data_IF_060466590653
#
_entry.id   IF_060466590653
#
_cell.length_a   1.000
_cell.length_b   1.000
_cell.length_c   1.000
_cell.angle_alpha   90.00
_cell.angle_beta   90.00
_cell.angle_gamma   90.00
#
_symmetry.space_group_name_H-M   'P 1'
#
loop_
_entity.id
_entity.type
_entity.pdbx_description
1 polymer ?
#
# COMPACT_ATOMS: atom_id res chain seq x y z
N UNK A 1 -6.64 -11.10 -20.79
CA UNK A 1 -4.95 -11.21 -20.47
C UNK A 1 -4.64 -9.98 -19.17
N UNK A 2 -3.96 -10.33 -18.04
CA UNK A 2 -3.71 -9.16 -16.99
C UNK A 2 -1.60 -9.63 -17.37
N UNK A 3 -1.44 -8.29 -16.35
CA UNK A 3 0.42 -8.32 -15.93
C UNK A 3 0.24 -8.65 -14.87
N UNK A 4 1.29 -9.21 -14.27
CA UNK A 4 1.80 -9.65 -12.89
C UNK A 4 2.47 -8.64 -12.36
N UNK A 5 2.43 -7.13 -12.81
CA UNK A 5 3.15 -5.73 -12.40
C UNK A 5 2.02 -4.74 -11.84
N UNK A 6 2.40 -4.08 -10.71
CA UNK A 6 1.49 -3.28 -9.80
C UNK A 6 1.96 -1.89 -10.59
N UNK A 7 3.00 -1.60 -11.27
CA UNK A 7 3.69 -0.14 -12.05
C UNK A 7 3.14 0.50 -13.01
N UNK A 8 3.42 1.28 -13.70
CA UNK A 8 3.05 1.41 -15.09
C UNK A 8 2.98 0.47 -15.97
N UNK A 9 2.04 -0.12 -17.33
CA UNK A 9 2.14 -0.68 -17.79
C UNK A 9 1.37 -0.76 -19.18
N UNK A 10 1.92 -1.35 -20.60
CA UNK A 10 1.20 -0.93 -21.58
C UNK A 10 0.46 -2.69 -22.34
N UNK A 11 -0.51 -2.58 -22.70
CA UNK A 11 -1.39 -3.27 -23.68
C UNK A 11 -1.14 -2.64 -25.44
N UNK A 12 -0.64 -3.20 -26.21
CA UNK A 12 -0.70 -2.99 -27.85
C UNK A 12 -1.39 -4.08 -28.22
N UNK A 13 -2.55 -3.60 -29.23
CA UNK A 13 -3.36 -4.64 -29.84
C UNK A 13 -2.93 -4.29 -31.81
N UNK A 14 -2.32 -4.94 -31.99
CA UNK A 14 -2.19 -4.45 -33.90
C UNK A 14 -2.98 -5.51 -34.55
N UNK A 15 -3.12 -4.69 -35.54
CA UNK A 15 -3.66 -5.81 -36.63
C UNK A 15 -2.86 -5.66 -37.66
N UNK A 16 -2.25 -6.66 -38.42
CA UNK A 16 -1.57 -6.73 -39.62
C UNK A 16 -2.06 -6.46 -40.80
N UNK A 17 -1.62 -6.85 -41.78
CA UNK A 17 -1.57 -6.97 -43.20
C UNK A 17 -2.77 -8.19 -43.49
N UNK A 18 -2.70 -9.27 -43.23
CA UNK A 18 -3.00 -10.30 -43.04
C UNK A 18 -4.43 -10.38 -42.20
N UNK A 19 -4.73 -9.58 -41.22
CA UNK A 19 -5.94 -9.66 -40.44
C UNK A 19 -5.40 -10.54 -38.85
N UNK A 20 -4.10 -10.52 -38.56
CA UNK A 20 -3.68 -11.81 -37.30
C UNK A 20 -3.53 -10.69 -36.23
N UNK A 21 -4.06 -11.05 -35.43
CA UNK A 21 -4.03 -9.73 -34.11
C UNK A 21 -2.55 -10.37 -32.98
N UNK A 22 -2.20 -9.19 -33.11
CA UNK A 22 -0.88 -8.85 -32.15
C UNK A 22 -1.33 -8.15 -31.03
N UNK A 23 -0.79 -8.97 -30.02
CA UNK A 23 -0.85 -8.26 -28.74
C UNK A 23 0.16 -8.61 -27.46
N UNK A 24 0.45 -7.41 -27.38
CA UNK A 24 2.50 -6.94 -26.78
C UNK A 24 2.17 -6.27 -25.47
N UNK A 25 2.17 -6.77 -24.50
CA UNK A 25 1.77 -6.32 -22.97
C UNK A 25 3.44 -6.81 -22.29
N UNK A 26 3.19 -5.97 -21.62
CA UNK A 26 4.74 -5.36 -20.70
C UNK A 26 4.54 -4.21 -19.75
N UNK A 27 6.22 -3.52 -19.28
CA UNK A 27 6.33 -2.62 -18.44
C UNK A 27 6.01 -1.41 -19.16
N UNK A 28 5.36 -0.13 -19.08
CA UNK A 28 5.19 1.40 -19.99
C UNK A 28 6.62 1.35 -20.12
N UNK A 29 7.13 1.78 -22.00
CA UNK A 29 8.67 1.98 -21.85
C UNK A 29 8.77 3.78 -21.79
N UNK A 30 7.94 4.10 -21.32
CA UNK A 30 7.65 5.46 -20.99
C UNK A 30 8.88 5.93 -20.08
N UNK A 31 9.72 6.25 -20.20
CA UNK A 31 10.48 7.33 -18.75
C UNK A 31 11.41 5.68 -18.40
N UNK A 32 11.92 4.73 -19.05
CA UNK A 32 11.85 3.46 -18.55
C UNK A 32 12.79 2.63 -19.54
N UNK A 33 13.79 3.12 -19.63
CA UNK A 33 14.67 2.18 -20.23
C UNK A 33 15.99 1.80 -18.83
N UNK A 34 16.05 0.61 -19.47
CA UNK A 34 16.83 -0.19 -18.25
C UNK A 34 18.23 -0.30 -18.68
N UNK A 35 19.14 0.15 -18.24
CA UNK A 35 20.74 -0.30 -18.64
C UNK A 35 20.83 -1.77 -17.62
N UNK A 36 20.86 -2.90 -18.32
CA UNK A 36 21.51 -4.42 -17.74
C UNK A 36 22.88 -4.20 -17.70
N UNK A 37 23.73 -4.56 -16.95
CA UNK A 37 25.08 -4.05 -16.73
C UNK A 37 25.84 -6.10 -16.89
N UNK A 38 26.70 -6.09 -17.68
CA UNK A 38 27.28 -7.45 -18.02
C UNK A 38 26.91 -8.79 -16.86
N UNK A 39 26.09 -10.00 -17.60
CA UNK A 39 26.28 -10.96 -16.86
C UNK A 39 24.77 -10.58 -15.73
N UNK A 40 24.45 -9.79 -15.79
CA UNK A 40 22.89 -9.34 -15.17
C UNK A 40 21.87 -9.71 -16.06
N UNK A 41 20.19 -10.22 -15.38
CA UNK A 41 19.75 -11.03 -16.22
C UNK A 41 18.37 -10.45 -15.50
N UNK A 42 17.44 -9.02 -16.43
CA UNK A 42 16.31 -8.47 -17.00
C UNK A 42 15.07 -9.66 -16.33
N UNK A 43 14.35 -9.66 -15.32
CA UNK A 43 12.91 -10.81 -15.31
C UNK A 43 12.07 -9.64 -15.73
N UNK A 44 11.17 -10.10 -16.05
CA UNK A 44 10.20 -9.36 -17.11
C UNK A 44 8.87 -9.88 -15.60
N UNK A 45 7.56 -8.97 -15.85
CA UNK A 45 6.86 -9.51 -14.97
C UNK A 45 5.91 -10.58 -16.26
N UNK A 46 5.33 -11.82 -15.27
CA UNK A 46 4.57 -12.62 -15.78
C UNK A 46 3.04 -12.22 -16.53
N UNK A 47 2.55 -12.68 -17.12
CA UNK A 47 1.54 -12.63 -18.53
C UNK A 47 0.85 -13.22 -18.42
N UNK A 48 -0.26 -13.23 -17.52
CA UNK A 48 -1.28 -14.11 -17.27
C UNK A 48 -2.54 -14.06 -18.42
N UNK A 49 -2.98 -15.11 -18.87
CA UNK A 49 -3.78 -15.52 -20.06
C UNK A 49 -5.19 -16.37 -19.55
N UNK A 50 -6.48 -16.00 -19.98
CA UNK A 50 -7.62 -17.09 -20.65
C UNK A 50 -8.19 -17.18 -21.61
N UNK A 51 -8.82 -17.96 -21.90
CA UNK A 51 -9.51 -18.23 -23.46
C UNK A 51 -10.59 -19.04 -22.93
N UNK A 52 -11.60 -18.52 -23.62
CA UNK A 52 -12.89 -18.85 -22.82
C UNK A 52 -14.36 -18.43 -24.77
N UNK A 53 -14.77 -19.79 -25.22
CA UNK A 53 -15.98 -19.52 -25.80
C UNK A 53 -17.33 -18.69 -25.52
N UNK A 54 -17.49 -18.72 -24.10
CA UNK A 54 -18.81 -18.64 -23.44
C UNK A 54 -18.46 -17.00 -22.82
N UNK A 55 -17.93 -16.21 -24.00
CA UNK A 55 -17.59 -14.59 -23.36
C UNK A 55 -16.73 -13.84 -22.64
N UNK A 56 -16.92 -13.13 -22.69
CA UNK A 56 -16.39 -12.22 -21.16
C UNK A 56 -16.58 -12.56 -19.87
N UNK A 57 -18.10 -12.99 -19.71
CA UNK A 57 -18.31 -13.70 -18.03
C UNK A 57 -17.43 -14.60 -18.03
N UNK A 58 -17.35 -15.47 -18.63
CA UNK A 58 -16.86 -16.49 -18.11
C UNK A 58 -14.85 -16.26 -18.32
N UNK A 59 -14.27 -15.79 -19.07
CA UNK A 59 -12.83 -15.44 -18.99
C UNK A 59 -12.93 -14.31 -17.81
N UNK A 60 -13.82 -13.57 -17.17
CA UNK A 60 -13.69 -13.03 -16.00
C UNK A 60 -13.12 -14.37 -14.55
N UNK A 61 -14.43 -15.00 -14.68
CA UNK A 61 -14.69 -16.34 -13.85
C UNK A 61 -13.41 -17.05 -13.50
N UNK A 62 -13.10 -17.19 -14.63
CA UNK A 62 -11.74 -18.09 -14.88
C UNK A 62 -10.00 -17.14 -14.13
N UNK A 63 -10.02 -16.13 -13.90
CA UNK A 63 -9.65 -15.08 -13.06
C UNK A 63 -9.87 -15.13 -12.04
N UNK A 64 -11.58 -15.21 -11.36
CA UNK A 64 -11.76 -15.18 -10.31
C UNK A 64 -11.28 -15.80 -9.40
N UNK A 65 -11.09 -17.51 -10.05
CA UNK A 65 -10.63 -19.21 -9.62
C UNK A 65 -9.42 -19.08 -9.70
N UNK A 66 -8.28 -18.36 -10.89
CA UNK A 66 -6.93 -18.43 -10.70
C UNK A 66 -6.89 -17.81 -9.38
N UNK A 67 -7.21 -16.40 -9.00
CA UNK A 67 -6.81 -15.39 -7.75
C UNK A 67 -7.02 -16.31 -6.81
N UNK A 68 -8.27 -16.36 -6.29
CA UNK A 68 -8.63 -17.49 -5.34
C UNK A 68 -7.55 -18.53 -4.75
N UNK A 69 -7.39 -19.66 -5.76
CA UNK A 69 -6.18 -20.32 -5.82
C UNK A 69 -4.98 -20.19 -5.44
N UNK A 70 -4.36 -19.06 -6.20
CA UNK A 70 -3.42 -19.40 -6.57
C UNK A 70 -2.13 -17.97 -5.87
N UNK A 71 -3.15 -16.91 -5.60
CA UNK A 71 -2.98 -15.34 -5.48
C UNK A 71 -3.48 -14.83 -4.04
N UNK A 72 -4.51 -15.20 -3.64
CA UNK A 72 -4.86 -14.44 -3.11
C UNK A 72 -5.15 -15.24 -1.40
N UNK A 73 -4.40 -15.13 -0.17
CA UNK A 73 -3.92 -16.06 0.93
C UNK A 73 -5.60 -16.07 1.57
N UNK A 74 -5.87 -17.29 2.03
CA UNK A 74 -7.30 -17.63 2.13
C UNK A 74 -8.45 -17.18 1.21
N UNK A 75 -8.02 -18.01 -0.10
CA UNK A 75 -9.43 -17.52 -1.57
C UNK A 75 -10.11 -18.15 -0.69
N UNK A 76 -10.57 -19.62 -0.65
CA UNK A 76 -11.83 -19.81 -0.47
C UNK A 76 -12.17 -19.85 0.93
N UNK A 77 -12.01 -18.62 1.93
CA UNK A 77 -12.53 -18.36 3.01
C UNK A 77 -13.52 -17.26 2.75
N UNK A 78 -14.32 -17.25 3.71
CA UNK A 78 -15.55 -15.95 3.75
C UNK A 78 -14.70 -14.45 4.54
N UNK A 79 -14.83 -14.05 3.82
CA UNK A 79 -13.87 -12.31 3.96
C UNK A 79 -14.98 -11.82 4.68
N UNK A 80 -13.90 -10.99 5.54
CA UNK A 80 -14.43 -10.62 6.97
C UNK A 80 -15.66 -9.22 6.15
N UNK A 81 -16.76 -8.72 7.25
CA UNK A 81 -17.08 -7.71 6.71
C UNK A 81 -16.35 -6.06 7.98
N UNK A 82 -16.49 -5.10 6.99
CA UNK A 82 -15.80 -4.24 8.01
C UNK A 82 -16.93 -3.04 7.73
N UNK A 83 -16.84 -2.52 9.14
CA UNK A 83 -17.09 -0.87 9.50
C UNK A 83 -15.81 0.15 9.24
N UNK A 84 -15.44 0.92 8.25
CA UNK A 84 -14.46 2.00 8.29
C UNK A 84 -15.14 3.35 8.60
N UNK A 85 -14.30 4.59 9.79
CA UNK A 85 -15.04 5.50 10.27
C UNK A 85 -14.61 6.75 9.29
N UNK A 86 -14.26 6.23 7.90
CA UNK A 86 -13.89 7.60 7.68
C UNK A 86 -15.00 8.50 6.72
N UNK A 87 -16.17 7.88 6.63
CA UNK A 87 -17.55 8.95 5.96
C UNK A 87 -17.81 9.59 7.53
N UNK A 88 -18.11 8.60 7.92
CA UNK A 88 -18.91 9.07 9.53
C UNK A 88 -18.08 10.40 10.28
N UNK A 89 -16.49 10.33 10.11
CA UNK A 89 -15.89 11.46 10.65
C UNK A 89 -15.21 12.27 9.94
N UNK A 90 -14.65 11.87 9.13
CA UNK A 90 -13.20 12.40 8.38
C UNK A 90 -12.22 12.42 9.24
N UNK A 91 -11.27 13.38 9.42
CA UNK A 91 -10.65 13.46 10.32
C UNK A 91 -10.84 14.32 11.71
N UNK A 92 -12.26 14.50 12.11
CA UNK A 92 -12.95 15.27 13.23
C UNK A 92 -13.20 13.87 14.22
N UNK A 93 -12.15 13.39 14.78
CA UNK A 93 -12.30 12.17 15.67
C UNK A 93 -11.42 12.00 16.84
N UNK A 94 -12.21 11.68 18.10
CA UNK A 94 -11.41 11.38 19.25
C UNK A 94 -11.42 9.73 19.54
N UNK A 95 -10.71 9.68 20.95
CA UNK A 95 -11.00 8.11 21.37
C UNK A 95 -12.28 7.58 21.94
N UNK A 96 -13.23 8.73 22.54
CA UNK A 96 -14.77 8.17 22.43
C UNK A 96 -15.55 7.82 21.65
N UNK A 97 -15.53 8.59 20.36
CA UNK A 97 -16.04 8.46 19.25
C UNK A 97 -15.87 7.13 18.50
N UNK A 98 -14.41 7.02 18.70
CA UNK A 98 -14.03 5.53 17.95
C UNK A 98 -14.24 4.71 19.02
N UNK A 99 -14.50 4.54 19.88
CA UNK A 99 -15.20 3.88 21.46
C UNK A 99 -16.55 3.18 20.94
N UNK A 100 -17.25 4.34 20.51
CA UNK A 100 -18.45 4.65 20.30
C UNK A 100 -18.96 3.42 18.92
N UNK A 101 -17.96 3.86 17.70
CA UNK A 101 -18.20 3.31 16.42
C UNK A 101 -17.73 1.56 16.82
N UNK A 102 -17.18 1.59 17.56
CA UNK A 102 -16.08 -0.09 17.54
C UNK A 102 -17.81 -0.59 18.32
N UNK A 103 -18.18 0.06 19.15
CA UNK A 103 -19.38 -0.49 19.65
C UNK A 103 -20.52 -0.59 18.82
N UNK A 104 -20.86 0.59 17.55
CA UNK A 104 -22.14 0.12 17.06
C UNK A 104 -21.58 -0.73 15.72
N UNK A 105 -19.96 -1.30 15.13
CA UNK A 105 -19.40 -2.09 14.40
C UNK A 105 -20.20 -3.27 15.06
N UNK A 106 -19.90 -4.29 16.40
CA UNK A 106 -20.41 -5.09 17.35
C UNK A 106 -22.00 -5.18 17.01
N UNK A 107 -22.23 -4.15 16.87
CA UNK A 107 -24.10 -4.02 16.88
C UNK A 107 -24.44 -4.38 15.71
N UNK A 108 -24.03 -4.18 14.45
CA UNK A 108 -24.13 -3.85 13.30
C UNK A 108 -24.25 -5.61 12.78
N UNK A 109 -23.19 -6.60 13.46
CA UNK A 109 -22.82 -7.57 13.15
C UNK A 109 -22.23 -7.16 12.15
N UNK A 110 -21.07 -6.29 11.93
CA UNK A 110 -19.72 -6.39 11.56
C UNK A 110 -18.45 -6.88 12.38
N UNK A 111 -17.38 -7.98 11.39
CA UNK A 111 -16.54 -8.41 11.76
C UNK A 111 -15.32 -7.52 12.30
N UNK A 112 -15.07 -6.33 11.63
CA UNK A 112 -14.55 -5.27 11.72
C UNK A 112 -14.46 -3.89 11.84
N UNK A 113 -14.05 -3.32 12.93
CA UNK A 113 -13.77 -1.58 12.70
C UNK A 113 -12.36 -1.48 12.22
N UNK A 114 -12.26 -0.17 11.30
CA UNK A 114 -10.98 0.15 10.68
C UNK A 114 -11.05 1.75 10.79
N UNK A 115 -9.80 1.52 11.46
CA UNK A 115 -9.38 2.81 11.84
C UNK A 115 -8.73 3.56 10.75
N UNK A 116 -9.65 4.90 9.81
CA UNK A 116 -8.44 5.70 8.21
C UNK A 116 -7.93 6.40 8.71
N UNK A 117 -7.40 7.50 8.36
CA UNK A 117 -6.95 8.27 8.16
C UNK A 117 -7.10 9.09 9.52
N UNK A 118 -5.78 10.50 10.10
CA UNK A 118 -5.83 11.69 10.63
C UNK A 118 -5.70 10.56 12.25
N UNK A 119 -5.13 9.27 12.27
CA UNK A 119 -4.82 9.21 13.95
C UNK A 119 -3.52 9.21 14.15
N UNK A 120 -2.33 9.84 13.54
CA UNK A 120 -0.96 9.97 13.98
C UNK A 120 -0.69 11.45 13.60
N UNK A 121 0.86 11.50 13.83
CA UNK A 121 1.87 12.85 14.19
C UNK A 121 1.36 13.89 15.07
N UNK A 122 2.24 13.98 16.07
CA UNK A 122 2.44 14.77 17.29
C UNK A 122 2.67 16.49 17.04
N UNK A 123 3.76 16.82 16.25
CA UNK A 123 4.74 18.07 15.88
C UNK A 123 3.94 18.56 14.69
N UNK A 124 3.37 17.66 13.89
CA UNK A 124 1.97 18.57 12.86
C UNK A 124 0.79 17.46 12.56
N UNK A 125 0.02 17.69 13.72
CA UNK A 125 -0.98 16.97 14.11
C UNK A 125 -1.98 16.93 12.99
N UNK A 126 -2.42 15.25 12.53
CA UNK A 126 -3.17 14.72 10.88
C UNK A 126 -4.38 15.32 11.43
N UNK A 127 -4.75 17.10 11.36
CA UNK A 127 -5.63 17.71 11.09
C UNK A 127 -6.64 17.98 9.83
N UNK A 128 -5.54 18.33 8.72
CA UNK A 128 -5.78 18.31 7.35
C UNK A 128 -5.12 17.25 6.28
N UNK A 129 -5.50 17.04 5.53
CA UNK A 129 -4.27 16.75 4.14
C UNK A 129 -3.05 17.34 4.31
N UNK A 130 -2.99 18.65 4.29
CA UNK A 130 -1.67 19.39 4.06
C UNK A 130 -0.74 18.74 5.05
N UNK A 131 -0.50 18.42 6.04
CA UNK A 131 0.16 18.08 7.25
C UNK A 131 -0.05 16.62 7.99
N UNK A 132 1.16 16.32 8.30
CA UNK A 132 1.24 15.01 9.36
C UNK A 132 1.54 13.40 8.78
N UNK A 133 1.10 13.47 7.43
CA UNK A 133 1.78 12.57 6.53
C UNK A 133 2.95 12.11 6.58
N UNK A 134 3.65 10.90 6.73
CA UNK A 134 4.44 10.52 7.14
C UNK A 134 5.57 10.40 8.24
N UNK A 135 4.57 10.79 9.75
CA UNK A 135 4.92 10.42 10.89
C UNK A 135 3.92 9.47 11.79
N UNK A 136 4.14 8.46 11.64
CA UNK A 136 3.71 7.27 11.88
C UNK A 136 3.74 7.03 13.54
N UNK A 137 3.24 7.85 14.32
CA UNK A 137 3.08 8.09 15.84
C UNK A 137 1.56 8.71 16.09
N UNK A 138 1.25 7.33 17.10
CA UNK A 138 -0.70 8.15 16.96
C UNK A 138 -0.28 9.69 17.88
N UNK A 139 -1.35 10.23 17.59
CA UNK A 139 -1.46 11.80 18.11
C UNK A 139 -1.85 11.68 19.69
N UNK A 140 -1.73 11.85 20.37
CA UNK A 140 -2.17 12.30 22.14
C UNK A 140 -2.96 13.00 21.88
N UNK A 141 -3.03 14.01 21.16
CA UNK A 141 -4.28 15.01 21.06
C UNK A 141 -6.20 14.35 20.84
N UNK A 142 -6.05 13.09 20.05
CA UNK A 142 -7.08 12.48 19.71
C UNK A 142 -7.31 11.21 20.56
N UNK A 143 -5.98 10.29 21.09
CA UNK A 143 -5.61 9.18 21.13
C UNK A 143 -5.05 8.93 22.72
N UNK A 144 -5.41 9.96 23.59
CA UNK A 144 -5.00 10.20 24.79
C UNK A 144 -4.16 8.68 25.20
N UNK A 145 -5.40 7.68 25.14
CA UNK A 145 -4.93 6.12 25.63
C UNK A 145 -4.10 5.31 24.46
N UNK A 146 -3.59 5.54 23.00
CA UNK A 146 -2.84 5.41 22.17
C UNK A 146 -3.89 4.26 21.92
N UNK A 147 -3.60 3.89 20.36
CA UNK A 147 -4.24 2.64 19.40
C UNK A 147 -4.59 1.62 20.46
N UNK A 148 -3.51 0.90 21.32
CA UNK A 148 -3.80 -0.02 22.21
C UNK A 148 -5.34 0.14 23.19
N UNK A 149 -5.83 1.11 23.24
CA UNK A 149 -7.09 1.10 24.15
C UNK A 149 -8.13 1.03 22.70
N UNK A 150 -8.01 1.03 21.44
CA UNK A 150 -8.99 1.04 20.85
C UNK A 150 -8.78 -0.70 20.07
N UNK A 151 -7.74 -0.97 20.43
CA UNK A 151 -7.97 -2.73 19.86
C UNK A 151 -8.07 -3.58 21.11
N UNK A 152 -8.30 -3.24 22.14
CA UNK A 152 -8.88 -3.53 23.75
C UNK A 152 -10.32 -3.39 23.53
N UNK A 153 -10.64 -2.43 23.25
CA UNK A 153 -11.88 -2.09 23.10
C UNK A 153 -13.26 -3.25 22.08
N UNK A 154 -12.04 -3.06 21.11
CA UNK A 154 -12.42 -4.07 19.69
C UNK A 154 -12.54 -5.66 20.09
N UNK A 155 -11.44 -5.65 21.12
CA UNK A 155 -11.11 -7.27 21.26
C UNK A 155 -12.32 -7.49 22.18
N UNK A 156 -12.66 -6.81 23.26
CA UNK A 156 -13.80 -6.76 24.30
C UNK A 156 -14.95 -6.92 23.58
N UNK A 157 -15.37 -6.35 22.56
CA UNK A 157 -16.59 -6.55 21.74
C UNK A 157 -16.65 -7.85 20.86
N UNK A 158 -15.43 -8.60 20.18
CA UNK A 158 -15.10 -9.54 20.16
C UNK A 158 -15.72 -8.85 18.09
N UNK A 159 -14.92 -7.24 17.91
CA UNK A 159 -14.43 -7.04 16.79
C UNK A 159 -13.13 -7.36 16.30
N UNK A 160 -13.02 -7.82 15.02
CA UNK A 160 -11.42 -7.63 14.40
C UNK A 160 -11.36 -5.71 14.88
N UNK A 161 -9.88 -5.52 14.63
CA UNK A 161 -9.50 -4.32 14.31
C UNK A 161 -8.28 -3.83 13.63
N UNK A 162 -8.87 -3.23 12.28
CA UNK A 162 -7.44 -2.41 10.66
C UNK A 162 -7.24 -1.17 10.95
N UNK A 163 -6.46 -0.63 10.87
CA UNK A 163 -5.64 0.44 10.76
C UNK A 163 -5.43 0.58 9.17
N UNK A 164 -5.73 2.20 8.64
CA UNK A 164 -5.00 2.81 7.41
C UNK A 164 -3.69 3.15 7.87
N UNK A 165 -3.42 2.93 6.90
CA UNK A 165 -1.51 3.49 6.51
C UNK A 165 -1.24 4.22 5.03
N UNK A 166 -0.42 5.29 4.75
CA UNK A 166 0.01 5.75 3.69
C UNK A 166 1.13 5.93 3.40
N UNK A 167 1.91 4.95 3.59
CA UNK A 167 3.28 4.96 4.26
C UNK A 167 4.23 5.15 2.91
N UNK A 168 3.81 5.52 1.81
CA UNK A 168 4.94 5.74 0.57
C UNK A 168 4.52 6.92 0.21
N UNK A 169 4.37 7.81 1.57
CA UNK A 169 3.73 9.25 0.95
C UNK A 169 3.82 10.38 2.18
N UNK A 170 4.12 11.59 1.38
CA UNK A 170 4.69 12.40 2.58
C UNK A 170 4.64 13.71 2.77
N UNK A 171 4.20 14.43 3.48
CA UNK A 171 3.92 15.92 3.69
C UNK A 171 4.84 17.02 3.72
N UNK A 172 5.45 17.75 3.19
CA UNK A 172 6.05 19.06 3.47
C UNK A 172 6.12 19.14 4.88
N UNK A 173 4.90 19.55 5.58
CA UNK A 173 4.59 19.70 7.15
C UNK A 173 4.48 18.18 7.64
N UNK A 174 5.78 17.75 7.95
CA UNK A 174 5.96 16.85 8.81
C UNK A 174 7.23 16.20 9.16
N UNK A 175 7.63 15.81 10.16
CA UNK A 175 9.25 15.25 10.93
C UNK A 175 9.93 14.65 9.82
N UNK A 176 9.34 13.48 9.42
CA UNK A 176 9.91 12.56 8.19
C UNK A 176 10.53 13.87 7.29
N UNK A 177 9.53 14.65 6.88
CA UNK A 177 10.42 15.32 5.33
C UNK A 177 10.95 16.42 5.93
N UNK A 178 11.30 16.76 6.84
CA UNK A 178 12.11 18.09 7.57
C UNK A 178 13.47 17.44 7.77
N UNK A 179 13.53 15.86 8.67
CA UNK A 179 14.99 14.84 8.40
C UNK A 179 15.66 14.40 7.02
N UNK A 180 14.46 14.12 6.14
CA UNK A 180 14.88 13.14 4.98
C UNK A 180 14.42 13.67 4.07
N UNK A 181 14.14 15.01 3.29
CA UNK A 181 14.15 15.46 1.63
C UNK A 181 14.92 15.13 0.75
N UNK A 182 15.67 14.40 0.98
CA UNK A 182 16.63 13.39 -0.05
C UNK A 182 15.99 12.41 -0.55
N UNK A 183 14.81 12.11 0.54
CA UNK A 183 13.89 10.45 0.53
C UNK A 183 13.00 11.19 -0.67
N UNK A 184 11.93 12.23 -0.75
CA UNK A 184 11.07 12.23 -1.76
C UNK A 184 11.35 12.32 -3.26
N UNK A 185 10.90 11.57 -4.63
CA UNK A 185 11.15 12.04 -6.00
C UNK A 185 10.99 13.16 -6.21
N UNK A 186 11.69 13.89 -6.60
CA UNK A 186 11.67 15.68 -6.96
C UNK A 186 12.77 16.06 -7.85
N UNK A 187 12.75 17.25 -8.82
CA UNK A 187 13.09 17.53 -9.17
C UNK A 187 14.51 18.38 -8.17
N UNK A 188 15.84 18.49 -8.54
CA UNK A 188 16.84 19.43 -7.54
C UNK A 188 16.80 20.76 -7.97
N UNK A 189 16.52 20.95 -8.75
CA UNK A 189 16.81 22.73 -9.38
C UNK A 189 15.42 23.34 -10.14
N UNK A 190 13.95 22.16 -9.36
CA UNK A 190 12.61 22.88 -9.70
C UNK A 190 11.93 22.89 -8.63
N UNK A 191 10.67 23.96 -8.81
CA UNK A 191 9.73 23.60 -7.87
C UNK A 191 8.85 22.40 -7.45
N UNK A 192 8.70 22.01 -6.11
CA UNK A 192 8.26 20.95 -5.70
C UNK A 192 6.51 20.91 -6.59
N UNK A 193 6.34 19.34 -7.11
CA UNK A 193 4.72 19.71 -7.35
C UNK A 193 3.96 18.83 -6.56
N UNK A 194 3.02 19.12 -5.64
CA UNK A 194 2.17 18.50 -4.83
C UNK A 194 0.74 18.13 -5.63
N UNK A 195 0.76 16.69 -5.50
CA UNK A 195 -0.64 16.09 -5.67
C UNK A 195 -1.27 15.69 -4.49
N UNK A 196 -2.40 16.07 -4.15
CA UNK A 196 -3.19 16.00 -2.86
C UNK A 196 -2.27 16.76 -1.69
N UNK A 197 -1.60 17.75 -2.24
CA UNK A 197 -0.82 18.28 -0.96
C UNK A 197 0.81 17.39 0.10
N UNK A 198 0.99 16.10 -1.13
CA UNK A 198 1.82 14.87 -0.83
C UNK A 198 3.09 14.88 -1.85
N UNK A 199 3.89 14.07 -1.26
CA UNK A 199 5.20 13.51 -2.49
C UNK A 199 5.38 12.56 -2.30
N UNK A 200 5.80 11.84 -3.03
CA UNK A 200 6.51 10.50 -2.93
C UNK A 200 7.52 10.34 -2.54
N UNK A 201 7.70 9.03 -1.68
CA UNK A 201 9.16 8.55 -1.13
C UNK A 201 9.62 7.53 -1.70
N UNK A 202 11.09 7.64 -2.51
CA UNK A 202 11.66 6.89 -3.17
C UNK A 202 12.10 5.28 -3.08
N UNK A 203 10.93 4.64 -2.88
CA UNK A 203 11.09 3.12 -2.95
C UNK A 203 12.43 2.66 -3.77
N UNK A 204 13.17 3.25 -4.53
CA UNK A 204 13.94 2.92 -4.91
C UNK A 204 15.42 2.42 -4.44
N UNK A 205 15.04 3.67 -3.21
CA UNK A 205 16.05 3.48 -1.86
C UNK A 205 16.33 2.79 -1.02
N UNK A 206 17.02 1.71 -0.40
CA UNK A 206 17.08 0.90 0.15
C UNK A 206 16.67 1.38 1.96
N UNK A 207 16.80 2.93 2.02
CA UNK A 207 16.89 3.09 3.33
C UNK A 207 15.47 3.95 3.21
N UNK A 208 14.79 4.59 2.43
CA UNK A 208 13.44 4.41 2.02
C UNK A 208 12.50 3.39 2.45
N UNK A 209 13.02 1.75 1.75
CA UNK A 209 12.26 0.62 1.79
C UNK A 209 12.37 0.30 3.75
N UNK A 210 13.18 0.78 4.15
CA UNK A 210 13.71 0.37 5.34
C UNK A 210 12.45 0.97 6.60
N UNK A 211 12.40 1.88 5.98
CA UNK A 211 11.31 3.38 6.80
C UNK A 211 10.52 2.46 6.76
N UNK A 212 9.72 2.27 5.40
CA UNK A 212 8.01 2.17 5.23
C UNK A 212 8.35 0.46 5.90
N UNK A 213 8.72 -0.59 5.99
CA UNK A 213 8.86 -1.74 6.35
C UNK A 213 8.91 -1.21 7.67
N UNK A 214 9.74 -0.49 8.67
CA UNK A 214 9.28 -0.18 10.16
C UNK A 214 8.26 0.25 10.59
N UNK A 215 7.43 1.02 9.79
CA UNK A 215 6.32 1.45 9.72
C UNK A 215 5.32 0.74 10.47
N UNK A 216 5.32 -0.54 9.30
CA UNK A 216 4.29 -1.83 9.96
C UNK A 216 5.24 -2.42 10.59
N UNK A 217 6.54 -2.79 10.80
CA UNK A 217 6.83 -3.50 11.95
C UNK A 217 6.59 -2.64 13.38
N UNK A 218 6.83 -1.88 13.50
CA UNK A 218 6.55 -0.93 14.55
C UNK A 218 4.89 -1.08 15.03
N UNK A 219 4.00 -0.77 14.33
CA UNK A 219 2.57 -1.09 14.79
C UNK A 219 2.39 -2.22 14.76
N UNK A 220 2.87 -2.88 14.24
CA UNK A 220 2.44 -4.56 14.96
C UNK A 220 3.07 -4.73 16.03
N UNK A 221 4.35 -4.58 16.17
CA UNK A 221 5.55 -4.47 17.67
C UNK A 221 4.41 -4.24 18.75
N UNK A 222 4.18 -2.81 18.55
CA UNK A 222 3.64 -2.35 19.41
C UNK A 222 2.31 -2.41 20.03
N UNK A 223 0.96 -2.91 18.78
CA UNK A 223 -0.23 -3.19 18.92
C UNK A 223 -0.53 -4.43 18.63
N UNK A 224 -0.35 -5.46 18.70
CA UNK A 224 -0.04 -7.05 18.53
C UNK A 224 -1.67 -7.59 17.54
N UNK A 225 -2.51 -7.35 18.43
CA UNK A 225 -4.00 -7.20 17.85
C UNK A 225 -4.52 -6.45 16.78
N UNK A 226 -3.45 -5.43 15.75
CA UNK A 226 -4.29 -5.27 14.41
C UNK A 226 -3.69 -6.39 14.07
N UNK A 227 -5.57 -6.90 12.91
CA UNK A 227 -5.65 -7.50 12.34
C UNK A 227 -5.74 -7.39 10.96
N UNK A 228 -5.75 -6.00 10.56
CA UNK A 228 -5.46 -5.68 9.07
C UNK A 228 -4.58 -4.22 8.94
N UNK A 229 -4.12 -4.23 7.97
CA UNK A 229 -3.79 -2.70 6.97
C UNK A 229 -4.44 -2.58 6.06
N UNK A 230 -5.09 -1.17 5.52
CA UNK A 230 -5.36 -0.37 4.95
C UNK A 230 -4.26 -0.27 4.21
N UNK A 231 -3.82 -0.28 3.25
CA UNK A 231 -2.68 0.38 2.80
C UNK A 231 -3.01 1.52 1.26
N UNK A 232 -2.91 2.96 1.43
CA UNK A 232 -3.46 3.86 0.84
C UNK A 232 -2.17 3.87 -0.14
N UNK A 233 -2.58 4.53 -1.45
CA UNK A 233 -1.18 4.97 -2.58
C UNK A 233 -2.17 6.27 -3.00
N UNK A 234 -2.24 7.48 -2.81
CA UNK A 234 -2.93 8.82 -3.34
C UNK A 234 -2.01 9.41 -4.31
N UNK A 235 -1.16 9.61 -4.32
CA UNK A 235 -0.35 10.37 -4.97
C UNK A 235 0.72 9.34 -6.51
N UNK A 236 0.04 10.37 -7.44
CA UNK A 236 1.31 9.57 -8.69
C UNK A 236 2.74 10.18 -8.90
N UNK A 237 3.46 9.53 -9.18
CA UNK A 237 4.78 10.16 -9.21
C UNK A 237 4.91 11.03 -10.34
N UNK A 238 5.36 12.27 -10.59
CA UNK A 238 4.87 13.40 -10.99
C UNK A 238 6.26 13.60 -11.86
N UNK A 239 7.35 13.72 -10.83
CA UNK A 239 8.51 14.46 -10.80
C UNK A 239 9.12 13.29 -11.09
N UNK A 240 10.13 12.74 -12.28
CA UNK A 240 10.78 11.60 -12.43
C UNK A 240 12.09 11.94 -11.70
N UNK A 241 11.98 11.91 -11.06
CA UNK A 241 14.28 12.18 -10.53
C UNK A 241 14.31 11.77 -9.03
N UNK A 242 15.29 10.64 -8.75
CA UNK A 242 15.50 10.16 -7.54
C UNK A 242 17.01 10.66 -7.23
N UNK A 243 16.72 11.33 -5.78
CA UNK A 243 18.44 11.82 -5.39
C UNK A 243 19.40 10.46 -5.62
N UNK A 244 18.88 9.04 -5.05
CA UNK A 244 19.40 7.70 -4.92
C UNK A 244 19.83 7.12 -5.89
N UNK A 245 19.21 7.56 -7.20
CA UNK A 245 19.38 6.50 -8.15
C UNK A 245 20.82 7.42 -9.08
N UNK A 246 20.79 8.25 -9.36
CA UNK A 246 22.20 9.27 -9.51
C UNK A 246 21.72 9.16 -11.37
N UNK A 247 23.10 8.58 -12.18
CA UNK A 247 22.86 8.48 -13.36
C UNK A 247 21.83 7.40 -14.10
N UNK A 248 21.15 6.53 -13.20
CA UNK A 248 19.94 5.86 -13.27
C UNK A 248 19.22 5.85 -13.09
N UNK A 249 18.20 7.24 -13.45
CA UNK A 249 17.26 8.29 -13.75
C UNK A 249 16.01 7.30 -14.24
N UNK A 250 16.57 6.93 -15.63
CA UNK A 250 15.28 6.16 -16.17
C UNK A 250 15.01 4.78 -15.63
N UNK A 251 15.65 4.15 -14.60
CA UNK A 251 15.48 2.98 -13.95
C UNK A 251 13.97 3.18 -12.83
N UNK A 252 13.45 4.79 -12.47
CA UNK A 252 12.83 4.73 -11.05
C UNK A 252 11.73 4.09 -10.75
N UNK A 253 11.16 4.11 -12.39
CA UNK A 253 9.80 3.53 -12.67
C UNK A 253 9.92 2.01 -12.39
N UNK A 254 10.51 1.34 -12.73
CA UNK A 254 10.63 -0.06 -12.40
C UNK A 254 11.34 -0.47 -11.25
N UNK A 255 12.31 0.31 -10.36
CA UNK A 255 13.13 -0.02 -9.32
C UNK A 255 12.52 0.42 -8.37
N UNK A 256 11.12 1.47 -8.15
CA UNK A 256 10.46 2.06 -7.45
C UNK A 256 9.42 0.62 -6.86
N UNK A 257 8.70 0.14 -7.97
CA UNK A 257 8.19 -1.02 -7.47
C UNK A 257 8.25 -2.15 -7.03
N UNK A 258 9.86 -2.63 -8.08
CA UNK A 258 10.45 -3.49 -7.12
C UNK A 258 10.79 -2.98 -5.72
N UNK A 259 11.20 -2.12 -5.25
CA UNK A 259 11.54 -1.45 -4.04
C UNK A 259 10.00 -1.83 -3.09
N UNK A 260 9.24 -1.35 -3.60
CA UNK A 260 8.04 -2.14 -3.05
C UNK A 260 7.28 -3.30 -2.66
N UNK A 261 8.20 -4.33 -3.65
CA UNK A 261 7.63 -5.41 -3.50
C UNK A 261 8.43 -6.09 -2.39
N UNK A 262 9.87 -5.78 -2.15
CA UNK A 262 10.90 -6.23 -1.38
C UNK A 262 10.32 -5.67 -0.11
N UNK A 263 9.54 -4.68 0.09
CA UNK A 263 9.07 -4.40 1.50
C UNK A 263 7.82 -5.05 1.62
N UNK A 264 6.57 -5.56 1.04
CA UNK A 264 5.58 -6.27 1.02
C UNK A 264 5.95 -7.66 1.41
N UNK A 265 7.69 -8.10 0.47
CA UNK A 265 7.70 -9.37 1.14
C UNK A 265 8.11 -9.84 2.52
N UNK A 266 8.99 -8.53 2.73
CA UNK A 266 9.25 -8.73 3.94
C UNK A 266 8.41 -8.37 5.09
N UNK A 267 6.90 -7.75 4.86
CA UNK A 267 5.99 -7.59 5.99
C UNK A 267 5.52 -9.10 5.87
N UNK A 268 5.23 -9.06 4.85
CA UNK A 268 4.64 -10.79 5.01
C UNK A 268 5.25 -11.97 5.09
N UNK A 269 6.62 -11.88 5.49
CA UNK A 269 7.74 -13.34 5.60
C UNK A 269 7.54 -12.59 7.58
N UNK A 270 7.71 -10.93 8.36
CA UNK A 270 7.20 -10.65 9.48
C UNK A 270 6.37 -11.42 10.23
N UNK A 271 5.09 -10.75 9.60
CA UNK A 271 3.54 -10.43 10.43
C UNK A 271 3.09 -12.13 10.32
N UNK A 272 3.84 -13.07 9.28
CA UNK A 272 3.18 -14.25 9.27
C UNK A 272 3.64 -15.13 10.54
N UNK A 273 4.80 -14.92 10.96
CA UNK A 273 5.38 -15.61 12.31
C UNK A 273 4.98 -14.72 13.71
N UNK A 274 4.42 -13.38 13.44
CA UNK A 274 3.90 -12.94 14.63
C UNK A 274 2.24 -12.89 15.09
N UNK A 275 1.60 -13.45 14.06
CA UNK A 275 0.12 -13.90 14.39
C UNK A 275 0.63 -15.83 13.48
N UNK A 276 0.55 -16.22 14.33
CA UNK A 276 -0.10 -17.52 13.58
C UNK A 276 -1.39 -17.78 13.86
N UNK A 277 -1.95 -17.96 12.67
CA UNK A 277 -2.91 -18.76 12.42
C UNK A 277 -2.59 -20.10 12.68
N UNK A 278 -3.40 -21.03 13.02
CA UNK A 278 -3.48 -22.40 13.52
C UNK A 278 -3.02 -23.51 12.30
N UNK A 279 -3.41 -22.43 11.01
CA UNK A 279 -2.93 -22.84 9.89
C UNK A 279 -1.52 -23.05 9.13
N UNK A 280 -0.94 -21.43 9.51
CA UNK A 280 0.27 -21.26 8.92
C UNK A 280 1.29 -22.53 9.57
N UNK A 281 0.98 -23.54 10.29
CA UNK A 281 1.93 -24.35 10.85
C UNK A 281 1.84 -24.98 10.26
N UNK A 282 1.37 -25.53 8.85
CA UNK A 282 1.38 -26.90 7.88
C UNK A 282 1.78 -26.81 6.60
N UNK A 283 2.28 -25.20 6.39
CA UNK A 283 2.91 -24.65 4.82
C UNK A 283 4.67 -24.43 5.47
#
# INVERSE_FOLDING_TARGET
GTLGWTGNFRFTFEVDHQNHLRVISGINPYASEYSLPANEVFRTPDFYFTYSLDGKGQASRNFHDWARRYQVKAGDETRMTLLNNWEATYLDFNEDKLVALIGEAKHLGVDMFLLDDGWFANKYPRSSDHQGLGDWTETADKLPNGIGKLTAEAKKQGVKFGIWIEPEMVNPKSELYEKHKDWVIRFPNREEYYFRNQLVLDLSNPAVQDHVFGVVDQLMTKYPDIAFFKWDCNSPITNIYSTYLKGKQTHLYIDYVRGLYKVLERVKACLLYTSPSPRDAHE
#
